data_IF_807181901841
#
_entry.id   IF_807181901841
#
_cell.length_a   1.000
_cell.length_b   1.000
_cell.length_c   1.000
_cell.angle_alpha   90.00
_cell.angle_beta   90.00
_cell.angle_gamma   90.00
#
_symmetry.space_group_name_H-M   'P 1'
#
loop_
_entity.id
_entity.type
_entity.pdbx_description
1 polymer ?
#
# COMPACT_ATOMS: atom_id res chain seq x y z
N UNK A 1 2.42 21.67 0.30
CA UNK A 1 1.83 20.21 0.36
C UNK A 1 1.11 20.12 1.44
N UNK A 2 -0.31 19.12 1.53
CA UNK A 2 -1.03 19.52 2.50
C UNK A 2 -0.61 18.28 3.33
N UNK A 3 -1.25 18.06 4.71
CA UNK A 3 -0.95 16.85 5.50
C UNK A 3 -2.37 15.41 4.51
N UNK A 4 -2.78 15.57 3.90
CA UNK A 4 -4.11 15.17 3.10
C UNK A 4 -3.11 14.44 1.92
N UNK A 5 -2.61 15.36 1.02
CA UNK A 5 -1.54 15.13 0.07
C UNK A 5 -0.35 14.28 0.14
N UNK A 6 -0.10 14.31 0.91
CA UNK A 6 1.03 13.31 1.66
C UNK A 6 0.23 12.07 1.99
N UNK A 7 -0.60 11.97 2.98
CA UNK A 7 -1.07 10.95 2.63
C UNK A 7 -1.39 9.94 1.56
N UNK A 8 -2.04 10.76 0.56
CA UNK A 8 -2.44 10.16 -0.47
C UNK A 8 -1.46 9.67 -1.33
N UNK A 9 -0.02 10.31 -1.59
CA UNK A 9 1.15 10.05 -2.04
C UNK A 9 1.88 8.86 -1.61
N UNK A 10 1.83 8.51 -0.02
CA UNK A 10 2.28 7.74 0.49
C UNK A 10 1.42 5.89 0.08
N UNK A 11 -0.50 6.39 0.29
CA UNK A 11 -1.13 5.13 -0.01
C UNK A 11 -0.96 5.01 -1.30
N UNK A 12 -0.49 5.89 -2.55
CA UNK A 12 -0.86 5.41 -4.02
C UNK A 12 0.97 4.87 -4.31
N UNK A 13 1.80 5.10 -3.47
CA UNK A 13 2.95 4.64 -3.54
C UNK A 13 2.97 3.23 -2.83
N UNK A 14 2.13 2.70 -1.64
CA UNK A 14 1.98 1.55 -1.49
C UNK A 14 1.05 0.54 -2.07
N UNK A 15 0.28 1.24 -2.94
CA UNK A 15 -0.83 0.35 -3.64
C UNK A 15 0.04 -0.06 -4.98
N UNK A 16 1.04 1.01 -5.65
CA UNK A 16 2.10 -0.11 -6.79
C UNK A 16 3.28 -0.98 -5.98
N UNK A 17 3.51 -0.73 -5.01
CA UNK A 17 4.51 -1.76 -4.37
C UNK A 17 3.51 -2.64 -3.84
N UNK A 18 2.82 -2.99 -3.55
CA UNK A 18 1.78 -3.94 -3.19
C UNK A 18 1.55 -4.53 -4.70
N UNK A 19 0.98 -4.03 -5.64
CA UNK A 19 0.65 -4.43 -6.82
C UNK A 19 1.87 -5.35 -7.44
N UNK A 20 3.07 -4.73 -7.22
CA UNK A 20 4.36 -5.37 -7.85
C UNK A 20 4.45 -6.70 -7.17
N UNK A 21 4.70 -6.74 -5.91
CA UNK A 21 4.36 -8.23 -4.98
C UNK A 21 3.39 -9.23 -5.21
N UNK A 22 2.05 -8.59 -5.78
CA UNK A 22 1.08 -9.95 -6.23
C UNK A 22 1.57 -10.14 -7.36
N UNK A 23 2.00 -9.55 -7.93
CA UNK A 23 2.68 -9.97 -9.68
C UNK A 23 4.08 -10.76 -9.37
N UNK A 24 4.61 -10.67 -8.11
CA UNK A 24 5.86 -11.69 -8.13
C UNK A 24 5.45 -12.81 -7.49
N UNK A 25 4.43 -12.89 -6.85
CA UNK A 25 4.07 -13.93 -5.98
C UNK A 25 3.34 -15.23 -7.22
N UNK A 26 2.37 -14.30 -8.07
CA UNK A 26 1.51 -15.02 -8.97
C UNK A 26 2.70 -15.50 -10.20
N UNK A 27 3.55 -14.97 -10.87
CA UNK A 27 4.24 -15.05 -11.89
C UNK A 27 5.38 -15.65 -11.44
N UNK A 28 6.43 -15.70 -10.90
CA UNK A 28 7.73 -16.27 -10.10
C UNK A 28 7.58 -17.33 -9.85
N UNK A 29 8.71 -18.34 -10.45
CA UNK A 29 8.30 -19.84 -9.43
C UNK A 29 10.47 -20.04 -8.51
N UNK A 30 10.59 -18.84 -8.43
CA UNK A 30 11.53 -19.07 -7.70
C UNK A 30 11.08 -18.32 -6.07
N UNK A 31 10.14 -19.47 -5.12
CA UNK A 31 10.17 -19.52 -3.52
C UNK A 31 10.69 -18.61 -3.03
N UNK A 32 11.90 -18.59 -3.03
CA UNK A 32 12.56 -17.24 -2.15
C UNK A 32 12.26 -15.99 -1.85
N UNK A 33 12.23 -15.53 -3.80
CA UNK A 33 11.68 -13.78 -4.04
C UNK A 33 10.03 -14.47 -3.86
N UNK A 34 9.34 -15.78 -4.04
CA UNK A 34 7.76 -15.41 -3.70
C UNK A 34 7.66 -15.60 -2.35
N UNK A 35 8.20 -16.07 -0.98
CA UNK A 35 8.31 -15.80 0.13
C UNK A 35 8.86 -14.07 0.63
N UNK A 36 9.61 -13.79 0.21
CA UNK A 36 10.28 -12.20 0.42
C UNK A 36 8.86 -11.58 -0.19
N UNK A 37 8.33 -11.38 -1.04
CA UNK A 37 7.62 -10.59 -1.54
C UNK A 37 5.68 -10.94 -0.84
N UNK A 38 5.65 -11.98 -0.34
CA UNK A 38 4.83 -12.44 0.08
C UNK A 38 5.06 -11.57 1.97
N UNK A 39 6.14 -11.64 2.43
CA UNK A 39 6.51 -10.66 3.62
C UNK A 39 6.52 -9.29 3.59
N UNK A 40 7.22 -8.88 2.84
CA UNK A 40 6.94 -7.51 1.62
C UNK A 40 5.11 -7.16 1.25
N UNK A 41 4.46 -8.00 1.28
CA UNK A 41 3.39 -7.80 1.02
C UNK A 41 2.29 -7.63 2.11
N UNK A 42 2.55 -8.78 3.21
CA UNK A 42 1.93 -8.18 4.39
C UNK A 42 2.19 -7.17 5.23
N UNK A 43 3.43 -6.63 5.41
CA UNK A 43 4.17 -5.22 5.85
C UNK A 43 3.15 -4.40 4.89
N UNK A 44 3.35 -4.25 3.87
CA UNK A 44 2.43 -3.11 3.18
C UNK A 44 1.18 -3.11 3.26
N UNK A 45 0.48 -4.35 3.36
CA UNK A 45 -0.90 -3.96 4.38
C UNK A 45 -0.90 -3.54 5.19
N UNK A 46 -0.56 -3.65 6.14
CA UNK A 46 -0.64 -2.93 7.83
C UNK A 46 -0.31 -1.90 7.90
N UNK A 47 0.91 -0.93 7.11
CA UNK A 47 1.11 0.48 6.37
C UNK A 47 -0.15 0.85 5.90
N UNK A 48 -0.60 0.28 4.98
CA UNK A 48 -1.70 0.91 3.53
C UNK A 48 -3.38 1.15 5.06
N UNK A 49 -3.76 0.10 5.74
CA UNK A 49 -4.33 0.02 6.79
C UNK A 49 -4.45 1.48 8.03
N UNK A 50 -3.13 1.64 8.33
CA UNK A 50 -2.30 2.52 9.22
C UNK A 50 -2.61 3.77 8.90
N UNK A 51 -2.16 4.02 7.43
CA UNK A 51 -2.51 5.43 6.83
C UNK A 51 -3.56 5.88 6.54
N UNK A 52 -4.45 4.71 6.10
CA UNK A 52 -6.18 5.20 5.49
C UNK A 52 -6.39 5.50 7.12
N UNK A 53 -6.24 5.10 8.54
CA UNK A 53 -6.82 5.70 9.66
C UNK A 53 -6.37 6.57 9.71
N UNK A 54 -5.04 6.85 9.49
CA UNK A 54 -4.84 8.43 9.64
C UNK A 54 -5.06 9.32 8.92
N UNK A 55 -5.46 9.00 7.67
CA UNK A 55 -6.33 9.66 6.08
C UNK A 55 -7.89 9.72 7.14
N UNK A 56 -8.04 9.53 7.69
CA UNK A 56 -9.63 9.35 7.88
C UNK A 56 -9.80 10.34 9.14
N UNK A 57 -8.74 10.34 10.26
CA UNK A 57 -8.80 10.85 11.72
C UNK A 57 -8.43 12.99 11.33
N UNK A 58 -7.61 12.58 9.89
CA UNK A 58 -7.49 13.79 9.29
C UNK A 58 -8.25 14.93 8.52
N UNK A 59 -9.78 13.85 8.27
CA UNK A 59 -11.03 14.19 8.05
C UNK A 59 -10.43 14.67 6.81
N UNK A 60 -9.71 13.83 5.80
CA UNK A 60 -9.29 14.21 4.28
C UNK A 60 -10.44 13.57 3.25
N UNK A 61 -10.96 14.67 2.96
CA UNK A 61 -11.93 14.40 1.50
C UNK A 61 -11.48 12.84 0.88
N UNK A 62 -12.18 12.29 1.19
CA UNK A 62 -12.48 10.80 0.15
C UNK A 62 -11.86 11.09 -1.29
N UNK A 63 -10.90 10.65 -1.73
CA UNK A 63 -10.36 10.67 -3.12
C UNK A 63 -11.27 9.78 -4.25
N UNK A 64 -12.35 8.73 -3.11
CA UNK A 64 -13.13 8.12 -3.58
C UNK A 64 -14.80 8.95 -3.66
N UNK A 65 -14.85 9.66 -3.18
CA UNK A 65 -16.05 10.48 -2.59
C UNK A 65 -16.66 11.77 -4.25
N UNK A 66 -15.68 11.37 -5.20
CA UNK A 66 -15.63 12.18 -6.60
C UNK A 66 -16.47 11.30 -7.40
#
# INVERSE_FOLDING_TARGET
>A
MTECELLTRIMNKLGTKMSINRYIISAQKDEGLVKKASEELSQQNKSYRDTKRQYKKANCKSIWDR
#
